data_IF_868746681942
#
_entry.id   IF_868746681942
#
_cell.length_a   1.000
_cell.length_b   1.000
_cell.length_c   1.000
_cell.angle_alpha   90.00
_cell.angle_beta   90.00
_cell.angle_gamma   90.00
#
_symmetry.space_group_name_H-M   'P 1'
#
loop_
_entity.id
_entity.type
_entity.pdbx_description
1 polymer ?
#
# COMPACT_ATOMS: atom_id res chain seq x y z
N UNK A 1 -13.70 4.85 -9.36
CA UNK A 1 -13.97 3.42 -8.98
C UNK A 1 -14.93 3.90 -7.68
N UNK A 2 -16.65 2.66 -8.10
CA UNK A 2 -17.03 2.53 -6.83
C UNK A 2 -16.73 1.96 -5.77
N UNK A 3 -17.46 2.05 -4.44
CA UNK A 3 -17.20 0.86 -3.50
C UNK A 3 -17.91 -0.22 -3.55
N UNK A 4 -18.64 -0.75 -4.10
CA UNK A 4 -18.59 -2.42 -4.92
C UNK A 4 -17.82 -2.44 -6.04
N UNK A 5 -17.01 -1.72 -6.63
CA UNK A 5 -16.22 -2.16 -7.86
C UNK A 5 -14.75 -2.41 -6.83
N UNK A 6 -14.38 -1.36 -5.80
CA UNK A 6 -13.44 -1.73 -4.29
C UNK A 6 -13.25 -3.02 -3.83
N UNK A 7 -14.67 -3.12 -3.23
CA UNK A 7 -14.91 -4.24 -3.09
C UNK A 7 -14.67 -5.65 -3.37
N UNK A 8 -15.04 -5.72 -4.62
CA UNK A 8 -14.70 -6.64 -5.89
C UNK A 8 -13.20 -6.89 -5.93
N UNK A 9 -12.81 -5.67 -6.23
CA UNK A 9 -11.30 -6.05 -6.44
C UNK A 9 -10.53 -6.24 -5.25
N UNK A 10 -10.80 -6.03 -4.31
CA UNK A 10 -9.88 -6.57 -3.11
C UNK A 10 -10.40 -7.90 -2.75
N UNK A 11 -11.45 -8.28 -2.94
CA UNK A 11 -12.00 -9.58 -2.79
C UNK A 11 -10.98 -10.63 -3.30
N UNK A 12 -11.01 -10.10 -5.15
CA UNK A 12 -10.19 -11.12 -5.58
C UNK A 12 -9.10 -11.42 -5.34
N UNK A 13 -7.95 -10.49 -4.62
CA UNK A 13 -6.52 -10.43 -4.83
C UNK A 13 -6.40 -11.01 -3.51
N UNK A 14 -7.63 -10.98 -2.85
CA UNK A 14 -7.21 -11.30 -1.29
C UNK A 14 -7.71 -13.22 -1.81
N UNK A 15 -8.02 -13.57 -2.77
CA UNK A 15 -8.60 -14.78 -2.82
C UNK A 15 -7.72 -15.95 -3.69
N UNK A 16 -6.84 -14.60 -4.37
CA UNK A 16 -5.81 -15.13 -5.52
C UNK A 16 -4.39 -15.42 -3.84
N UNK A 17 -4.00 -14.47 -2.87
CA UNK A 17 -3.36 -14.84 -2.30
C UNK A 17 -3.33 -15.63 -1.39
N UNK A 18 -4.55 -16.26 -1.07
CA UNK A 18 -4.76 -17.96 -0.05
C UNK A 18 -5.81 -17.22 0.96
N UNK A 19 -6.02 -18.31 2.02
CA UNK A 19 -6.96 -18.31 2.98
C UNK A 19 -6.15 -17.60 4.23
N UNK A 20 -4.97 -17.61 4.21
CA UNK A 20 -4.04 -16.61 5.44
C UNK A 20 -4.25 -15.04 4.99
N UNK A 21 -4.62 -14.45 3.82
CA UNK A 21 -4.60 -13.34 3.54
C UNK A 21 -4.94 -11.93 4.49
N UNK A 22 -6.38 -12.38 4.90
CA UNK A 22 -6.96 -11.75 5.83
C UNK A 22 -6.71 -11.73 6.89
N UNK A 23 -5.95 -12.73 7.62
CA UNK A 23 -5.60 -12.83 8.87
C UNK A 23 -4.55 -12.23 8.78
N UNK A 24 -3.22 -12.50 7.68
CA UNK A 24 -2.21 -11.36 8.09
C UNK A 24 -2.67 -9.19 7.83
N UNK A 25 -3.84 -9.62 7.22
CA UNK A 25 -3.90 -7.66 7.18
C UNK A 25 -4.56 -7.70 8.75
N UNK A 26 -5.43 -8.22 9.34
CA UNK A 26 -5.91 -8.36 10.27
C UNK A 26 -4.87 -8.29 11.51
N UNK A 27 -3.82 -8.90 11.70
CA UNK A 27 -2.26 -9.01 12.39
C UNK A 27 -1.91 -7.40 11.89
N UNK A 28 -1.73 -6.88 10.93
CA UNK A 28 -1.10 -5.37 11.09
C UNK A 28 -1.86 -4.20 10.95
N UNK A 29 -3.34 -4.77 10.74
CA UNK A 29 -4.14 -2.99 10.88
C UNK A 29 -3.89 -2.23 12.08
N UNK A 30 -3.72 -2.93 13.21
CA UNK A 30 -3.45 -2.00 14.46
C UNK A 30 -2.28 -2.13 15.19
N UNK A 31 -0.99 -2.16 14.13
CA UNK A 31 0.18 -2.36 14.58
C UNK A 31 0.88 -0.86 14.82
N UNK A 32 1.05 0.06 16.00
CA UNK A 32 0.91 1.12 15.85
C UNK A 32 2.01 1.16 15.54
N UNK A 33 3.07 1.11 15.38
CA UNK A 33 4.61 1.64 14.87
C UNK A 33 4.74 1.03 13.36
N UNK A 34 4.15 -0.13 12.95
CA UNK A 34 4.35 -0.14 11.70
C UNK A 34 3.74 0.08 10.36
N UNK A 35 3.66 0.59 9.68
CA UNK A 35 3.36 1.23 8.21
C UNK A 35 3.44 -0.25 7.13
N UNK A 36 2.13 -0.50 6.87
CA UNK A 36 1.67 -1.60 6.31
C UNK A 36 0.89 -1.47 5.05
N UNK A 37 0.89 -2.28 3.68
CA UNK A 37 0.37 -1.74 2.56
C UNK A 37 0.39 -3.11 1.93
N UNK A 38 -0.83 -3.38 1.10
CA UNK A 38 -0.39 -4.45 -0.01
C UNK A 38 -1.06 -3.70 -1.11
N UNK A 39 -0.54 -4.30 -2.01
CA UNK A 39 -0.43 -3.82 -3.53
C UNK A 39 -0.73 -5.25 -4.37
N UNK A 40 -1.43 -4.85 -5.32
CA UNK A 40 -1.51 -5.59 -6.51
C UNK A 40 -0.32 -5.43 -7.68
N UNK A 41 -0.10 -6.44 -8.70
CA UNK A 41 0.71 -6.11 -9.89
C UNK A 41 0.68 -4.81 -10.55
N UNK A 42 -0.50 -4.42 -10.39
CA UNK A 42 -0.48 -3.33 -11.47
C UNK A 42 -0.53 -1.64 -9.99
N UNK A 43 0.04 -2.20 -9.64
CA UNK A 43 0.28 -1.22 -8.09
C UNK A 43 -0.70 -0.45 -6.95
N UNK A 44 -2.38 -1.39 -7.59
CA UNK A 44 -2.75 -0.45 -6.76
C UNK A 44 -3.06 -0.97 -5.43
N UNK A 45 -3.69 -0.27 -4.44
CA UNK A 45 -3.56 -0.20 -3.30
C UNK A 45 -4.63 -1.19 -3.13
N UNK A 46 -4.29 -2.38 -2.09
CA UNK A 46 -5.64 -3.28 -1.80
C UNK A 46 -5.81 -3.42 -0.07
N UNK A 47 -4.60 -3.39 0.46
CA UNK A 47 -4.62 -2.84 1.76
C UNK A 47 -3.56 -1.72 2.25
N UNK A 48 -4.04 -1.20 3.36
CA UNK A 48 -3.71 -0.34 4.22
C UNK A 48 -3.76 -0.03 5.55
N UNK A 49 -2.71 -0.39 6.28
CA UNK A 49 -2.75 -0.43 7.81
C UNK A 49 -2.96 1.01 8.23
N UNK A 50 -4.03 1.16 9.99
CA UNK A 50 -4.16 2.24 10.42
C UNK A 50 -2.88 3.30 10.70
N UNK A 51 -1.83 2.44 10.92
CA UNK A 51 -0.38 3.35 11.44
C UNK A 51 0.03 4.30 9.52
N UNK A 52 -0.48 3.64 8.75
CA UNK A 52 0.21 3.79 7.46
C UNK A 52 -0.85 4.64 6.55
N UNK A 53 -2.78 4.90 7.31
CA UNK A 53 -3.28 5.72 6.74
C UNK A 53 -3.15 7.19 7.87
N UNK A 54 -2.81 6.82 8.87
CA UNK A 54 -2.84 8.08 9.90
C UNK A 54 -1.28 9.19 8.72
N UNK A 55 -0.33 8.14 8.57
CA UNK A 55 1.08 8.51 8.27
C UNK A 55 0.29 9.65 6.88
N UNK A 56 -0.31 9.06 5.71
CA UNK A 56 -0.99 9.10 4.44
C UNK A 56 -1.85 10.53 4.89
N UNK A 57 -2.29 10.57 6.22
CA UNK A 57 -3.61 11.42 6.12
C UNK A 57 -4.63 10.94 4.85
N UNK A 58 -4.99 9.81 4.89
CA UNK A 58 -5.94 8.35 4.66
C UNK A 58 -7.08 8.79 5.96
N UNK A 59 -8.09 8.82 5.47
CA UNK A 59 -9.36 8.71 7.08
C UNK A 59 -9.93 7.10 7.18
N UNK A 60 -9.69 6.67 5.74
CA UNK A 60 -10.66 5.50 5.12
C UNK A 60 -10.03 4.77 4.59
N UNK A 61 -9.57 2.98 4.90
CA UNK A 61 -9.14 2.56 4.03
C UNK A 61 -9.92 2.35 2.75
N UNK A 62 -10.99 2.33 2.69
CA UNK A 62 -11.91 2.12 0.97
C UNK A 62 -10.96 3.29 0.21
N UNK A 63 -10.88 4.71 0.85
CA UNK A 63 -10.52 5.85 0.13
C UNK A 63 -9.30 5.34 -0.65
N UNK A 64 -8.26 4.61 -0.09
CA UNK A 64 -7.00 4.12 -0.32
C UNK A 64 -7.01 2.65 -1.73
N UNK A 65 -8.26 1.97 -1.58
CA UNK A 65 -8.12 0.94 -2.48
C UNK A 65 -8.16 1.05 -3.79
N UNK A 66 -7.49 0.54 -4.68
CA UNK A 66 -7.80 0.76 -5.78
C UNK A 66 -7.12 2.04 -6.20
N UNK A 67 -6.17 3.03 -5.34
CA UNK A 67 -5.14 4.10 -6.02
C UNK A 67 -3.79 3.16 -5.98
N UNK A 68 -3.52 3.76 -6.69
CA UNK A 68 -1.91 4.31 -6.85
C UNK A 68 -0.80 4.95 -6.39
N UNK A 69 0.20 5.28 -5.62
CA UNK A 69 1.08 5.79 -5.29
C UNK A 69 1.11 7.17 -6.07
N UNK A 70 0.96 7.29 -7.42
CA UNK A 70 0.85 8.73 -7.83
C UNK A 70 -0.52 9.43 -7.57
N UNK A 71 -1.49 8.87 -7.05
CA UNK A 71 -3.19 9.26 -6.43
C UNK A 71 -2.44 10.07 -4.80
N UNK A 72 -1.87 9.28 -4.83
CA UNK A 72 -1.66 9.83 -2.83
C UNK A 72 -0.83 10.62 -2.76
N UNK A 73 0.81 10.76 -3.18
CA UNK A 73 2.25 10.82 -2.61
C UNK A 73 2.62 12.22 -3.77
N UNK A 74 3.12 13.57 -3.85
CA UNK A 74 3.88 13.88 -4.93
C UNK A 74 4.29 13.20 -5.83
N UNK A 75 4.61 13.68 -7.00
CA UNK A 75 4.95 13.11 -7.91
C UNK A 75 6.51 12.35 -8.06
N UNK A 76 7.66 13.35 -6.99
CA UNK A 76 8.60 12.86 -7.19
C UNK A 76 8.64 11.35 -6.33
N UNK A 77 8.26 11.37 -4.73
CA UNK A 77 7.91 10.38 -4.24
C UNK A 77 7.07 9.10 -4.63
N UNK A 78 6.18 9.74 -5.33
CA UNK A 78 5.17 8.55 -6.38
C UNK A 78 5.96 7.61 -6.82
N UNK A 79 6.81 8.37 -8.18
CA UNK A 79 7.58 7.98 -8.66
C UNK A 79 8.56 6.74 -8.21
N UNK A 80 9.26 7.36 -7.08
CA UNK A 80 10.12 6.43 -6.27
C UNK A 80 10.11 5.46 -5.69
N UNK A 81 8.55 5.29 -4.95
CA UNK A 81 7.74 4.09 -4.89
C UNK A 81 7.47 3.25 -5.73
N UNK A 82 6.84 3.66 -6.49
CA UNK A 82 6.33 2.62 -8.07
C UNK A 82 7.83 2.25 -8.33
N UNK A 83 8.89 2.91 -8.83
CA UNK A 83 9.83 2.43 -9.52
C UNK A 83 10.49 0.85 -8.52
N UNK A 84 10.25 0.86 -7.23
CA UNK A 84 10.65 0.76 -6.42
C UNK A 84 9.69 -1.24 -6.51
N UNK A 85 8.51 -0.57 -6.39
CA UNK A 85 7.38 -1.79 -6.17
C UNK A 85 7.58 -1.89 -7.65
N UNK A 86 7.72 -1.96 -8.89
CA UNK A 86 8.14 -2.76 -10.17
C UNK A 86 9.23 -3.69 -9.96
N UNK A 87 10.27 -2.87 -9.62
CA UNK A 87 11.78 -3.93 -9.26
C UNK A 87 11.08 -4.98 -8.54
N UNK A 88 10.20 -5.03 -7.28
CA UNK A 88 10.17 -6.19 -6.64
C UNK A 88 9.13 -7.42 -7.47
N UNK A 89 8.32 -6.60 -8.30
CA UNK A 89 7.44 -7.30 -8.81
C UNK A 89 7.91 -7.99 -10.18
N UNK A 90 9.05 -7.60 -10.66
CA UNK A 90 9.70 -7.75 -12.40
C UNK A 90 10.44 -8.84 -11.69
N UNK A 91 11.44 -9.02 -10.48
CA UNK A 91 12.50 -9.60 -10.19
C UNK A 91 11.96 -10.81 -9.33
N UNK A 92 10.80 -10.47 -8.34
CA UNK A 92 10.50 -11.31 -7.65
C UNK A 92 11.63 -11.43 -6.29
N UNK A 93 12.02 -10.49 -6.10
CA UNK A 93 13.31 -10.08 -5.02
C UNK A 93 12.72 -9.06 -4.16
N UNK A 94 12.92 -9.07 -2.44
CA UNK A 94 12.56 -7.98 -1.55
C UNK A 94 13.45 -7.04 -1.49
N UNK A 95 13.01 -6.04 -1.36
CA UNK A 95 14.21 -4.79 -0.77
C UNK A 95 13.70 -4.47 0.58
N UNK A 96 15.15 -5.08 1.06
CA UNK A 96 15.19 -5.05 2.30
C UNK A 96 15.88 -3.90 3.14
N UNK A 97 15.84 -3.50 4.62
CA UNK A 97 16.49 -2.05 4.94
C UNK A 97 16.62 -0.59 3.87
N UNK A 98 15.76 -0.41 3.33
CA UNK A 98 15.16 0.57 2.51
C UNK A 98 14.73 1.62 3.67
N UNK A 99 15.23 2.84 3.53
CA UNK A 99 14.53 4.03 3.79
C UNK A 99 13.52 4.69 2.52
N UNK A 100 12.54 4.78 2.82
CA UNK A 100 12.01 5.49 1.94
C UNK A 100 11.14 6.59 2.22
N UNK A 101 11.02 7.61 1.41
CA UNK A 101 10.49 8.79 1.44
C UNK A 101 8.78 8.78 1.61
N UNK A 102 8.55 8.87 2.50
CA UNK A 102 7.00 8.38 3.01
C UNK A 102 6.09 9.65 3.27
N UNK A 103 6.70 11.08 3.11
CA UNK A 103 5.43 12.02 3.66
C UNK A 103 5.70 13.20 2.45
N UNK A 104 5.05 14.03 2.11
CA UNK A 104 5.46 15.99 1.61
C UNK A 104 5.74 16.30 2.69
N UNK A 105 5.71 15.84 4.35
CA UNK A 105 6.13 16.83 5.39
C UNK A 105 7.38 16.26 6.00
N UNK A 106 7.56 15.25 5.37
CA UNK A 106 9.24 15.09 5.84
C UNK A 106 10.30 13.81 4.34
N UNK A 107 10.11 14.80 3.01
CA UNK A 107 10.49 14.18 2.07
C UNK A 107 12.08 13.49 1.95
N UNK A 108 12.96 13.95 3.23
CA UNK A 108 13.97 13.75 2.98
C UNK A 108 14.15 11.73 3.80
N UNK A 109 12.50 11.41 4.18
CA UNK A 109 12.52 10.40 4.41
C UNK A 109 13.05 9.53 6.14
N UNK A 110 13.22 10.37 6.60
CA UNK A 110 13.58 10.92 8.30
C UNK A 110 12.87 11.04 9.19
#
# INVERSE_FOLDING_TARGET
>A
MTITEKRRLRARFFKELGENAEVFKAMFDEAPLLCFYMKDAKGRIMAINRRNREICNIRDEWDAVGKRSCDIFPPRVAAYIMARDRAVIETGEPIIDRRELRSAKNPAGT
#
